data_IF_235198830124
#
_entry.id   IF_235198830124
#
_cell.length_a   1.000
_cell.length_b   1.000
_cell.length_c   1.000
_cell.angle_alpha   90.00
_cell.angle_beta   90.00
_cell.angle_gamma   90.00
#
_symmetry.space_group_name_H-M   'P 1'
#
loop_
_entity.id
_entity.type
_entity.pdbx_description
1 polymer ?
#
# COMPACT_ATOMS: atom_id res chain seq x y z
N UNK A 1 19.28 21.93 14.19
CA UNK A 1 17.57 22.18 14.11
C UNK A 1 17.40 21.77 12.61
N UNK A 2 17.37 20.37 12.28
CA UNK A 2 17.03 18.98 11.33
C UNK A 2 15.57 19.74 11.32
N UNK A 3 14.90 20.29 10.05
CA UNK A 3 14.12 20.56 9.81
C UNK A 3 12.70 19.00 10.23
N UNK A 4 12.12 19.79 10.57
CA UNK A 4 10.14 18.79 11.23
C UNK A 4 9.21 18.48 9.53
N UNK A 5 10.06 18.66 8.51
CA UNK A 5 9.39 18.68 7.90
C UNK A 5 10.29 17.08 7.16
N UNK A 6 11.17 17.30 7.16
CA UNK A 6 11.91 16.02 6.38
C UNK A 6 11.53 14.32 6.52
N UNK A 7 11.40 14.52 8.10
CA UNK A 7 10.55 13.32 8.95
C UNK A 7 9.76 13.33 8.81
N UNK A 8 8.55 13.97 8.75
CA UNK A 8 7.01 12.86 8.09
C UNK A 8 7.37 12.93 6.51
N UNK A 9 7.73 13.22 5.87
CA UNK A 9 7.69 12.25 4.63
C UNK A 9 8.75 11.10 4.45
N UNK A 10 9.86 11.13 5.70
CA UNK A 10 10.42 9.72 5.44
C UNK A 10 9.34 8.73 6.53
N UNK A 11 8.25 9.22 7.21
CA UNK A 11 7.16 8.29 7.68
C UNK A 11 6.31 7.36 6.58
N UNK A 12 6.35 7.52 5.33
CA UNK A 12 5.70 6.84 4.60
C UNK A 12 6.42 6.31 3.16
N UNK A 13 7.61 6.66 3.30
CA UNK A 13 8.90 6.50 2.41
C UNK A 13 8.79 4.89 1.91
N UNK A 14 8.21 3.81 2.77
CA UNK A 14 7.76 2.23 3.15
C UNK A 14 6.36 2.19 3.47
N UNK A 15 5.41 2.20 2.71
CA UNK A 15 3.72 2.03 2.98
C UNK A 15 3.50 0.31 2.95
N UNK A 16 4.16 -0.30 1.77
CA UNK A 16 3.70 -1.78 1.56
C UNK A 16 5.01 -2.63 1.78
N UNK A 17 4.52 -3.73 2.77
CA UNK A 17 5.44 -5.33 2.64
C UNK A 17 4.84 -6.20 1.86
N UNK A 18 6.07 -6.96 1.41
CA UNK A 18 5.84 -8.06 0.36
C UNK A 18 5.64 -9.82 1.53
N UNK A 19 4.69 -10.48 1.86
CA UNK A 19 4.47 -11.44 2.48
C UNK A 19 4.88 -12.61 1.61
N UNK A 20 6.19 -13.70 1.38
CA UNK A 20 5.59 -14.87 0.46
C UNK A 20 5.03 -15.43 1.04
N UNK A 21 4.83 -16.29 0.10
CA UNK A 21 3.82 -17.41 0.44
C UNK A 21 2.57 -17.01 0.14
N UNK A 22 2.32 -15.40 0.54
CA UNK A 22 0.55 -15.18 0.51
C UNK A 22 0.12 -14.77 -1.04
N UNK A 23 -0.89 -15.25 -0.86
CA UNK A 23 -2.03 -15.33 -2.05
C UNK A 23 -2.88 -14.16 -2.06
N UNK A 24 -2.31 -13.11 -2.70
CA UNK A 24 -3.52 -11.46 -2.83
C UNK A 24 -3.61 -11.22 -4.35
N UNK A 25 -4.39 -10.37 -4.67
CA UNK A 25 -4.82 -10.00 -6.10
C UNK A 25 -3.97 -8.43 -6.31
N UNK A 26 -3.79 -8.56 -7.70
CA UNK A 26 -3.31 -7.27 -8.17
C UNK A 26 -2.73 -5.83 -7.45
N UNK A 27 -3.88 -5.39 -7.17
CA UNK A 27 -4.68 -4.31 -6.45
C UNK A 27 -4.75 -4.49 -4.17
N UNK A 28 -3.80 -5.74 -4.38
CA UNK A 28 -3.72 -6.01 -2.96
C UNK A 28 -2.82 -5.71 -2.28
N UNK A 29 -2.51 -5.16 -1.42
CA UNK A 29 -0.66 -5.06 -1.15
C UNK A 29 -1.21 -4.99 1.05
N UNK A 30 0.22 -5.63 1.38
CA UNK A 30 -0.17 -5.26 3.22
C UNK A 30 0.47 -4.13 3.79
N UNK A 31 0.28 -3.60 4.34
CA UNK A 31 0.67 -2.02 4.69
C UNK A 31 1.41 -2.14 6.19
N UNK A 32 2.45 -1.85 6.12
CA UNK A 32 3.73 -2.16 7.50
C UNK A 32 3.12 -0.98 8.43
N UNK A 33 2.65 -1.11 9.17
CA UNK A 33 2.21 0.25 10.54
C UNK A 33 3.68 0.48 11.46
N UNK A 34 4.86 -0.05 10.68
CA UNK A 34 5.79 -0.35 11.79
C UNK A 34 6.31 0.71 11.69
N UNK A 35 5.99 1.76 13.03
CA UNK A 35 6.53 3.37 14.00
C UNK A 35 5.50 4.03 12.87
N UNK A 36 4.78 3.81 12.36
CA UNK A 36 3.83 4.80 11.76
C UNK A 36 1.82 4.24 11.89
N UNK A 37 1.36 3.88 13.21
CA UNK A 37 0.13 4.01 13.17
C UNK A 37 -0.92 4.67 12.52
N UNK A 38 -0.61 5.71 11.59
CA UNK A 38 -1.37 6.88 10.62
C UNK A 38 -1.77 6.25 9.38
N UNK A 39 -0.78 5.23 8.99
CA UNK A 39 -0.64 4.71 7.68
C UNK A 39 -2.15 4.30 6.90
N UNK A 40 -2.82 3.03 8.25
CA UNK A 40 -4.42 2.81 7.67
C UNK A 40 -5.15 4.39 7.55
N UNK A 41 -5.13 4.96 8.50
CA UNK A 41 -5.88 6.29 8.60
C UNK A 41 -5.85 6.96 7.80
N UNK A 42 -4.59 7.19 6.96
CA UNK A 42 -4.44 7.79 5.77
C UNK A 42 -5.05 6.98 4.95
N UNK A 43 -5.40 6.05 4.40
CA UNK A 43 -5.83 5.18 3.28
C UNK A 43 -6.95 5.37 3.11
N UNK A 44 -7.74 5.30 4.72
CA UNK A 44 -9.05 5.76 5.26
C UNK A 44 -9.54 6.81 4.59
N UNK A 45 -8.80 8.02 5.56
CA UNK A 45 -9.25 9.39 5.47
C UNK A 45 -9.10 9.59 4.16
N UNK A 46 -8.16 9.44 2.83
CA UNK A 46 -8.61 9.80 1.50
C UNK A 46 -9.06 8.70 0.23
N UNK A 47 -9.75 7.77 1.36
CA UNK A 47 -10.60 6.91 0.28
C UNK A 47 -9.69 5.52 -0.92
N UNK A 48 -8.38 5.36 -0.16
CA UNK A 48 -7.62 5.41 -1.40
C UNK A 48 -7.53 3.78 -1.76
N UNK A 49 -8.43 3.26 -0.97
CA UNK A 49 -8.71 1.77 -1.13
C UNK A 49 -9.58 1.30 0.49
N UNK A 50 -9.45 0.16 0.42
CA UNK A 50 -10.64 -0.79 1.45
C UNK A 50 -9.50 -1.42 2.57
N UNK A 51 -9.69 -0.88 3.46
CA UNK A 51 -9.03 -1.99 4.71
C UNK A 51 -9.53 -3.09 4.71
N UNK A 52 -8.81 -4.44 4.07
CA UNK A 52 -9.53 -5.60 4.82
C UNK A 52 -9.42 -6.15 6.37
N UNK A 53 -10.34 -7.72 6.40
CA UNK A 53 -10.17 -8.14 7.69
C UNK A 53 -9.08 -8.92 7.85
N UNK A 54 -8.38 -9.74 6.41
CA UNK A 54 -7.40 -10.24 6.42
C UNK A 54 -5.63 -9.44 7.03
N UNK A 55 -5.24 -10.52 7.79
CA UNK A 55 -3.83 -10.10 8.32
C UNK A 55 -3.02 -11.21 8.18
N UNK A 56 -2.10 -10.65 7.63
CA UNK A 56 -0.72 -10.98 6.92
C UNK A 56 0.49 -11.47 8.04
N UNK A 57 0.99 -12.35 8.51
CA UNK A 57 1.84 -12.78 9.52
C UNK A 57 3.26 -12.70 8.90
N UNK A 58 4.58 -12.02 9.48
CA UNK A 58 5.77 -12.13 8.92
C UNK A 58 6.27 -13.50 10.13
N UNK A 59 5.96 -13.74 11.12
CA UNK A 59 6.40 -14.23 12.24
C UNK A 59 7.10 -13.25 13.78
N UNK A 60 7.12 -11.66 12.62
CA UNK A 60 7.68 -10.59 14.05
C UNK A 60 6.99 -9.78 13.80
N UNK A 61 5.82 -9.33 12.83
CA UNK A 61 4.36 -8.20 13.08
C UNK A 61 3.25 -9.04 12.34
N UNK A 62 2.07 -8.09 12.53
CA UNK A 62 1.02 -8.51 11.84
C UNK A 62 0.91 -7.03 11.03
N UNK A 63 0.60 -7.59 9.54
CA UNK A 63 0.06 -6.61 8.58
C UNK A 63 -1.40 -6.76 8.27
N UNK A 64 -2.31 -5.40 7.78
CA UNK A 64 -3.33 -5.69 7.14
C UNK A 64 -3.31 -5.48 6.01
N UNK A 65 -3.99 -6.55 5.62
CA UNK A 65 -4.25 -6.09 3.52
C UNK A 65 -5.15 -5.16 3.29
N UNK A 66 -4.92 -4.07 2.38
CA UNK A 66 -5.77 -3.01 1.57
C UNK A 66 -5.46 -3.47 0.35
N UNK A 67 -7.12 -3.61 -0.11
CA UNK A 67 -7.50 -3.52 -1.63
C UNK A 67 -7.34 -2.06 -1.85
N UNK A 68 -6.55 -1.55 -2.57
CA UNK A 68 -6.41 -0.61 -3.31
C UNK A 68 -8.04 -0.04 -4.63
N UNK A 69 -7.89 0.97 -3.90
CA UNK A 69 -9.09 1.66 -5.41
C UNK A 69 -8.08 2.36 -6.38
N UNK A 70 -8.15 1.82 -7.84
CA UNK A 70 -6.69 2.35 -8.92
C UNK A 70 -7.79 3.28 -9.50
N UNK A 71 -9.04 3.75 -9.70
CA UNK A 71 -9.69 4.37 -10.39
C UNK A 71 -9.07 6.24 -8.80
N UNK A 72 -9.47 5.74 -7.85
CA UNK A 72 -8.95 7.15 -6.79
C UNK A 72 -7.75 7.11 -7.35
N UNK A 73 -6.80 6.38 -7.11
CA UNK A 73 -5.45 6.26 -7.54
C UNK A 73 -5.02 7.11 -8.63
N UNK A 74 -5.76 6.39 -10.22
CA UNK A 74 -5.41 7.56 -11.07
C UNK A 74 -5.63 8.96 -11.25
N UNK A 75 -6.31 9.20 -10.04
CA UNK A 75 -6.80 10.62 -10.15
C UNK A 75 -5.63 11.53 -9.59
N UNK A 76 -4.76 11.10 -9.05
CA UNK A 76 -3.02 11.09 -8.30
C UNK A 76 -2.25 10.64 -9.56
N UNK A 77 -2.08 9.70 -9.88
CA UNK A 77 -1.47 9.33 -11.12
C UNK A 77 -1.67 8.43 -12.36
N UNK A 78 -2.54 9.20 -12.97
CA UNK A 78 -3.03 8.12 -14.09
C UNK A 78 -2.14 7.37 -15.08
N UNK A 79 -1.03 7.65 -15.26
CA UNK A 79 -0.27 7.23 -16.18
C UNK A 79 0.81 6.26 -15.36
N UNK A 80 1.00 6.28 -14.16
CA UNK A 80 1.43 5.08 -13.79
C UNK A 80 0.60 4.34 -13.10
N UNK A 81 -1.02 4.21 -12.70
CA UNK A 81 -1.62 3.35 -13.34
C UNK A 81 -1.65 2.36 -14.24
N UNK A 82 -2.12 3.35 -15.68
CA UNK A 82 -2.08 2.48 -16.67
C UNK A 82 -0.54 1.62 -17.10
N UNK A 83 0.69 2.03 -16.78
CA UNK A 83 1.83 1.46 -16.59
C UNK A 83 1.66 0.04 -15.52
N UNK A 84 1.25 0.12 -14.81
CA UNK A 84 0.89 -0.67 -13.46
C UNK A 84 0.00 -2.02 -14.37
N UNK A 85 -1.41 -1.74 -14.53
CA UNK A 85 -1.70 -2.13 -15.58
C UNK A 85 -1.55 -2.96 -16.76
N UNK A 86 -0.80 -2.21 -17.62
CA UNK A 86 -0.42 -2.71 -18.62
C UNK A 86 0.33 -4.02 -18.41
N UNK A 87 1.70 -4.12 -17.22
CA UNK A 87 2.33 -4.74 -16.78
C UNK A 87 2.04 -6.08 -15.89
N UNK A 88 0.81 -5.52 -16.15
CA UNK A 88 -0.05 -6.89 -15.17
C UNK A 88 -0.84 -8.01 -16.39
N UNK A 89 -1.29 -7.19 -17.58
CA UNK A 89 -1.77 -8.05 -18.66
C UNK A 89 -0.52 -9.04 -19.27
N UNK A 90 0.56 -8.56 -19.13
CA UNK A 90 1.24 -9.24 -19.63
C UNK A 90 2.15 -10.13 -19.54
N UNK A 91 1.70 -11.08 -18.53
CA UNK A 91 2.43 -11.56 -16.90
C UNK A 91 1.65 -12.90 -17.06
N UNK A 92 1.23 -13.61 -18.01
CA UNK A 92 1.24 -15.23 -17.61
C UNK A 92 1.14 -15.52 -19.39
N UNK A 93 2.04 -16.03 -19.75
CA UNK A 93 2.45 -16.99 -20.74
C UNK A 93 3.59 -18.14 -20.20
#
# INVERSE_FOLDING_TARGET
MVKKKDQEEELYDILTVSLPGENIKINEAFITDFECKYKLQFIRKYKLGEVLQRVGHSGFCDYRLVRFDLEKLAEYDREGIKKFLAEQEGGHA
#
